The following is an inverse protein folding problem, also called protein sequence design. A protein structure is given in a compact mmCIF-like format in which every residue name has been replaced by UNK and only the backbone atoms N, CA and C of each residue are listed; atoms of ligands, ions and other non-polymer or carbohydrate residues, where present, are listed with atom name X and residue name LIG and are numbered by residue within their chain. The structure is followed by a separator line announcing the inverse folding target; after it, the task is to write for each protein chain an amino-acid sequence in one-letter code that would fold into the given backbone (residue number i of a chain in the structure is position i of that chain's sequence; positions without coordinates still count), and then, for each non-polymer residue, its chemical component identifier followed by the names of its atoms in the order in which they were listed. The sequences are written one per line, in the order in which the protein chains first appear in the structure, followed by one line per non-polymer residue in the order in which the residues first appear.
data_IF_300337993027
#
_entry.id   IF_300337993027
#
_cell.length_a   1.000
_cell.length_b   1.000
_cell.length_c   1.000
_cell.angle_alpha   90.00
_cell.angle_beta   90.00
_cell.angle_gamma   90.00
#
_symmetry.space_group_name_H-M   'P 1'
#
loop_
_entity.id
_entity.type
_entity.pdbx_description
1 polymer ?
#
# COMPACT_ATOMS: atom_id res chain seq x y z
N UNK A 1 -1.93 -21.42 21.73
CA UNK A 1 -2.40 -21.37 20.80
C UNK A 1 -3.59 -20.17 20.53
N UNK A 2 -3.85 -19.13 21.02
CA UNK A 2 -4.42 -18.11 20.65
C UNK A 2 -3.55 -16.92 20.34
N UNK A 3 -2.09 -17.33 22.07
CA UNK A 3 -1.47 -16.10 21.57
C UNK A 3 -0.92 -16.09 20.20
N UNK A 4 -0.36 -16.68 19.48
CA UNK A 4 -0.03 -16.85 18.25
C UNK A 4 -0.24 -15.65 16.80
N UNK A 5 -1.95 -16.21 17.05
CA UNK A 5 -3.05 -15.98 16.38
C UNK A 5 -2.72 -14.24 16.60
N UNK A 6 -3.18 -13.84 18.04
CA UNK A 6 -3.61 -12.44 18.60
C UNK A 6 -1.94 -11.44 18.39
N UNK A 7 -0.75 -12.20 18.37
CA UNK A 7 0.63 -11.16 18.14
C UNK A 7 0.28 -11.56 16.78
N UNK A 8 0.32 -12.40 15.60
CA UNK A 8 0.26 -12.23 14.51
C UNK A 8 -1.15 -10.74 13.72
N UNK A 9 -1.65 -11.09 14.35
CA UNK A 9 -3.11 -10.23 14.02
C UNK A 9 -2.62 -8.55 14.46
N UNK A 10 -1.81 -8.23 15.67
CA UNK A 10 -1.41 -7.27 16.18
C UNK A 10 -0.40 -6.97 15.46
N UNK A 11 0.90 -7.59 15.26
CA UNK A 11 1.77 -7.31 14.17
C UNK A 11 0.79 -6.40 12.32
N UNK A 12 0.15 -7.79 12.00
CA UNK A 12 -0.55 -7.53 11.07
C UNK A 12 -1.11 -5.89 10.67
N UNK A 13 -1.77 -5.12 12.03
CA UNK A 13 -3.05 -4.28 11.92
C UNK A 13 -1.46 -2.94 11.93
N UNK A 14 -0.83 -3.33 12.91
CA UNK A 14 0.58 -2.24 13.32
C UNK A 14 1.04 -1.78 11.65
N UNK A 15 1.47 -3.17 11.11
CA UNK A 15 2.00 -3.33 9.57
C UNK A 15 1.07 -2.34 8.79
N UNK A 16 -0.04 -2.86 8.26
CA UNK A 16 -1.17 -2.11 7.89
C UNK A 16 -1.50 -0.28 8.03
N UNK A 17 -1.40 -0.28 9.16
CA UNK A 17 -1.41 1.10 9.86
C UNK A 17 -0.56 2.22 9.41
N UNK A 18 0.73 1.37 9.58
CA UNK A 18 1.72 2.01 8.91
C UNK A 18 2.25 2.62 8.06
N UNK A 19 1.76 1.09 6.59
CA UNK A 19 2.33 1.18 5.30
C UNK A 19 0.68 2.06 4.51
N UNK A 20 -0.40 1.57 5.14
CA UNK A 20 -1.56 1.95 4.44
C UNK A 20 -1.88 4.00 4.97
N UNK A 21 -1.38 3.93 6.17
CA UNK A 21 -1.56 5.59 6.66
C UNK A 21 -0.50 6.29 5.70
N UNK A 22 0.79 5.97 5.78
CA UNK A 22 1.46 6.70 5.15
C UNK A 22 1.22 6.72 3.71
N UNK A 23 0.97 5.81 2.98
CA UNK A 23 0.47 5.87 1.25
C UNK A 23 -0.94 7.07 1.81
N UNK A 24 -1.34 7.41 2.48
CA UNK A 24 -2.71 7.96 2.40
C UNK A 24 -1.93 9.65 2.48
N UNK A 25 -0.72 9.38 3.32
CA UNK A 25 -0.30 11.15 4.06
C UNK A 25 0.41 11.43 2.73
N UNK A 26 1.32 10.27 1.56
CA UNK A 26 1.77 11.17 0.42
C UNK A 26 1.32 11.12 -0.10
N UNK A 27 -0.49 10.27 -0.48
CA UNK A 27 -1.23 10.69 -1.71
C UNK A 27 -1.89 11.88 -1.68
N UNK A 28 -2.17 12.45 -0.18
CA UNK A 28 -2.97 13.49 -0.36
C UNK A 28 -2.57 13.88 0.20
N UNK A 29 -1.20 14.41 0.98
CA UNK A 29 -0.27 15.60 1.16
C UNK A 29 0.93 15.87 0.74
N UNK A 30 1.38 14.72 0.17
CA UNK A 30 3.33 14.93 -0.04
C UNK A 30 2.35 15.49 -1.65
N UNK A 31 2.24 14.44 -2.14
CA UNK A 31 1.95 14.73 -4.14
C UNK A 31 1.31 15.81 -4.59
N UNK A 32 0.11 16.16 -3.65
CA UNK A 32 -0.37 17.36 -4.64
C UNK A 32 0.61 19.07 -4.28
N UNK A 33 1.12 18.85 -2.81
CA UNK A 33 2.41 19.73 -3.16
C UNK A 33 3.47 20.11 -3.79
N UNK A 34 3.85 18.59 -4.46
CA UNK A 34 4.63 18.51 -5.47
C UNK A 34 4.48 18.43 -6.80
N UNK A 35 2.90 18.71 -7.22
CA UNK A 35 1.99 18.87 -8.13
C UNK A 35 1.92 20.30 -8.39
N UNK A 36 2.43 21.24 -7.83
CA UNK A 36 1.74 22.78 -7.49
C UNK A 36 3.42 23.72 -8.21
N UNK A 37 2.79 24.18 -9.05
CA UNK A 37 3.31 24.56 -9.60
C UNK A 37 4.14 26.06 -9.27
N UNK A 38 3.94 26.89 -8.07
CA UNK A 38 4.77 27.49 -7.39
C UNK A 38 5.85 27.42 -6.76
N UNK A 39 6.44 26.21 -6.69
CA UNK A 39 7.54 25.47 -5.62
C UNK A 39 8.11 24.28 -6.49
N UNK A 40 8.35 24.74 -7.67
CA UNK A 40 8.44 23.50 -8.93
C UNK A 40 9.89 22.74 -8.27
N UNK A 41 11.08 23.21 -7.96
CA UNK A 41 12.08 22.75 -7.61
C UNK A 41 12.00 21.83 -5.89
N UNK A 42 11.62 23.05 -5.07
CA UNK A 42 11.96 22.50 -3.48
C UNK A 42 10.71 21.57 -3.23
N UNK A 43 9.74 21.53 -4.11
CA UNK A 43 8.90 20.18 -3.62
C UNK A 43 8.91 19.27 -4.16
N UNK A 44 9.92 19.11 -5.45
CA UNK A 44 10.15 18.07 -6.13
C UNK A 44 11.51 17.38 -5.18
N UNK A 45 12.03 17.83 -4.58
CA UNK A 45 13.41 17.57 -3.57
C UNK A 45 12.68 16.54 -2.28
N UNK A 46 11.74 17.94 -1.90
CA UNK A 46 10.78 17.68 -0.49
C UNK A 46 10.17 16.16 -0.91
N UNK A 47 9.40 15.61 -1.98
CA UNK A 47 9.03 14.66 -2.61
C UNK A 47 9.95 13.43 -2.10
N UNK A 48 10.80 13.44 -3.56
CA UNK A 48 12.00 12.52 -3.71
C UNK A 48 12.44 12.35 -2.31
N UNK A 49 12.91 13.11 -1.24
CA UNK A 49 13.74 12.59 -0.23
C UNK A 49 12.50 12.14 0.89
N UNK A 50 11.16 12.58 0.59
CA UNK A 50 10.01 11.78 1.54
C UNK A 50 9.70 10.16 0.79
N UNK A 51 9.76 10.36 -0.11
CA UNK A 51 9.56 9.08 -1.01
C UNK A 51 10.76 8.17 -0.49
N UNK A 52 11.92 8.53 -0.65
CA UNK A 52 12.80 7.57 -0.37
C UNK A 52 13.14 6.96 1.29
N UNK A 53 12.32 7.72 2.11
CA UNK A 53 12.49 7.59 3.66
C UNK A 53 11.02 6.37 3.88
N UNK A 54 10.18 7.03 3.02
CA UNK A 54 9.30 6.49 3.13
C UNK A 54 9.19 4.88 2.59
N UNK A 55 9.63 4.97 1.71
CA UNK A 55 10.27 3.48 0.65
C UNK A 55 10.82 2.33 1.92
N UNK A 56 11.81 2.87 2.06
CA UNK A 56 12.43 2.36 3.22
C UNK A 56 11.64 1.52 4.13
N UNK A 57 10.84 2.41 5.04
CA UNK A 57 9.81 1.88 6.12
C UNK A 57 9.12 0.95 5.59
N UNK A 58 8.30 0.97 4.19
CA UNK A 58 7.59 0.16 3.92
C UNK A 58 7.81 -0.93 3.41
N UNK A 59 9.25 -1.39 3.13
CA UNK A 59 9.85 -2.30 2.88
C UNK A 59 10.43 -3.28 3.77
N UNK A 60 10.00 -2.88 4.77
CA UNK A 60 9.36 -3.77 6.09
C UNK A 60 7.72 -4.07 6.55
N UNK A 61 7.27 -2.71 6.98
CA UNK A 61 6.01 -3.38 6.82
C UNK A 61 4.94 -4.11 5.78
N UNK A 62 5.28 -4.37 4.76
CA UNK A 62 4.73 -4.27 3.78
C UNK A 62 4.73 -6.08 3.80
N UNK A 63 6.15 -6.68 3.57
CA UNK A 63 6.22 -7.82 3.90
C UNK A 63 5.86 -8.09 5.51
N UNK A 64 5.85 -7.51 6.39
CA UNK A 64 5.81 -7.91 7.57
C UNK A 64 3.86 -8.48 7.45
N UNK A 65 3.27 -7.46 7.40
CA UNK A 65 1.93 -7.39 7.05
C UNK A 65 1.13 -8.65 6.12
N UNK A 66 2.14 -9.11 5.10
CA UNK A 66 2.15 -10.21 3.80
C UNK A 66 2.30 -11.74 5.05
N UNK A 67 3.74 -11.61 5.76
CA UNK A 67 4.00 -12.61 6.60
C UNK A 67 2.44 -13.18 7.64
N UNK A 68 2.25 -12.01 8.15
CA UNK A 68 1.44 -12.12 9.86
C UNK A 68 -0.01 -12.65 8.93
N UNK A 69 -0.31 -11.78 7.63
CA UNK A 69 -1.83 -12.36 6.90
C UNK A 69 -1.54 -13.76 6.47
N UNK A 70 -0.78 -14.29 5.66
CA UNK A 70 -0.82 -15.43 5.67
C UNK A 70 -0.29 -16.21 7.00
N UNK A 71 0.00 -16.44 7.87
CA UNK A 71 0.53 -16.81 9.02
C UNK A 71 -0.99 -17.47 9.55
N UNK A 72 -2.00 -16.10 9.64
CA UNK A 72 -3.19 -16.60 10.01
C UNK A 72 -3.68 -16.98 8.84
N UNK A 73 -4.09 -16.87 7.70
CA UNK A 73 -4.38 -17.92 6.37
C UNK A 73 -4.37 -19.25 7.03
N UNK A 74 -3.05 -19.69 7.04
CA UNK A 74 -2.64 -21.14 7.07
C UNK A 74 -3.29 -21.63 8.78
N UNK A 75 -3.11 -20.52 9.52
CA UNK A 75 -3.55 -21.06 10.89
C UNK A 75 -4.61 -21.14 10.92
N UNK A 76 -5.86 -20.48 10.00
CA UNK A 76 -7.28 -20.44 10.53
C UNK A 76 -7.68 -21.34 9.22
N UNK A 77 -7.18 -21.80 8.65
CA UNK A 77 -7.60 -22.68 7.36
C UNK A 77 -8.50 -22.00 6.75
N UNK A 78 -8.00 -20.94 6.41
CA UNK A 78 -8.59 -19.93 5.55
C UNK A 78 -8.66 -20.17 3.98
N UNK A 79 -7.92 -20.84 3.40
CA UNK A 79 -7.74 -21.27 2.13
C UNK A 79 -9.13 -21.66 1.20
N UNK A 80 -9.99 -22.25 1.93
CA UNK A 80 -11.02 -22.41 1.24
C UNK A 80 -12.03 -20.98 0.82
N UNK A 81 -12.20 -20.01 1.53
CA UNK A 81 -12.46 -18.53 1.33
C UNK A 81 -12.21 -17.91 0.60
N UNK A 82 -10.88 -17.83 0.23
CA UNK A 82 -10.34 -17.35 -1.29
C UNK A 82 -11.44 -17.23 -2.88
N UNK A 83 -11.68 -19.11 -2.78
CA UNK A 83 -12.71 -18.90 -3.59
C UNK A 83 -14.08 -18.60 -3.49
N UNK A 84 -14.40 -18.30 -2.20
CA UNK A 84 -15.96 -17.43 -2.22
C UNK A 84 -15.81 -16.08 -1.72
N UNK A 85 -17.10 -15.37 -2.80
CA UNK A 85 -17.12 -13.98 -3.20
C UNK A 85 -17.82 -13.33 -1.98
N UNK A 86 -18.78 -14.18 -1.02
CA UNK A 86 -18.88 -13.33 0.32
C UNK A 86 -17.91 -12.91 1.38
N UNK A 87 -15.86 -13.52 0.75
CA UNK A 87 -15.08 -13.31 1.44
C UNK A 87 -13.85 -12.68 0.59
N UNK A 88 -14.66 -11.59 -0.72
CA UNK A 88 -14.18 -11.38 -1.52
C UNK A 88 -12.82 -10.12 -0.97
N UNK A 89 -12.89 -9.51 -0.07
CA UNK A 89 -12.31 -9.16 0.56
C UNK A 89 -10.61 -9.55 0.98
N UNK A 90 -10.77 -11.21 1.61
CA UNK A 90 -9.42 -11.99 1.63
C UNK A 90 -8.87 -11.37 0.40
N UNK A 91 -9.65 -11.89 -1.15
CA UNK A 91 -8.81 -12.12 -2.06
C UNK A 91 -8.30 -10.72 -2.28
N UNK A 92 -9.16 -9.77 -2.43
CA UNK A 92 -9.02 -7.97 -2.17
C UNK A 92 -7.41 -7.57 -1.83
N UNK A 93 -7.29 -7.77 -0.24
CA UNK A 93 -6.20 -7.96 0.40
C UNK A 93 -4.93 -8.77 -0.22
N UNK A 94 -5.19 -9.92 -0.19
CA UNK A 94 -3.84 -10.37 -0.97
C UNK A 94 -3.12 -10.28 -2.24
N UNK A 95 -4.88 -9.19 -2.88
CA UNK A 95 -3.93 -8.66 -4.36
C UNK A 95 -3.50 -7.56 -4.27
N UNK A 96 -3.95 -6.89 -3.40
CA UNK A 96 -3.19 -5.42 -3.03
C UNK A 96 -2.09 -4.97 -2.36
N UNK A 97 -1.94 -6.26 -1.11
CA UNK A 97 -0.77 -6.56 -1.02
C UNK A 97 0.46 -6.98 -1.98
N UNK A 98 -0.07 -8.19 -3.11
CA UNK A 98 1.08 -8.45 -4.30
C UNK A 98 1.15 -7.20 -5.12
N UNK A 99 0.45 -6.86 -5.41
CA UNK A 99 0.66 -5.35 -6.28
C UNK A 99 1.50 -4.45 -5.50
N UNK A 100 1.52 -3.88 -4.40
CA UNK A 100 2.65 -3.52 -3.86
C UNK A 100 4.20 -4.36 -3.70
N UNK A 101 4.13 -5.73 -3.71
CA UNK A 101 5.22 -6.12 -3.48
C UNK A 101 6.28 -6.00 -4.85
N UNK A 102 5.11 -5.92 -5.70
CA UNK A 102 5.83 -6.31 -6.93
C UNK A 102 6.51 -4.41 -7.39
N UNK A 103 5.45 -3.46 -6.67
CA UNK A 103 5.90 -2.19 -7.05
C UNK A 103 7.14 -1.41 -6.22
N UNK A 104 7.32 -2.35 -4.82
CA UNK A 104 8.28 -2.36 -3.86
C UNK A 104 9.57 -2.43 -4.06
N UNK A 105 9.47 -3.87 -4.53
CA UNK A 105 10.86 -4.83 -5.14
C UNK A 105 11.46 -5.34 -6.60
N UNK A 106 9.81 -5.01 -7.23
CA UNK A 106 10.29 -5.24 -8.94
C UNK A 106 10.36 -3.99 -9.90
N UNK A 107 9.61 -3.12 -9.34
CA UNK A 107 9.39 -1.69 -9.73
C UNK A 107 10.24 -0.96 -9.48
N UNK A 108 10.34 -0.13 -8.23
CA UNK A 108 11.08 0.28 -7.93
C UNK A 108 12.57 0.47 -7.98
N UNK A 109 12.89 -0.52 -7.82
CA UNK A 109 14.92 -1.04 -8.15
C UNK A 109 15.14 -0.79 -9.52
N UNK A 110 14.38 -0.91 -10.55
CA UNK A 110 14.37 -0.90 -12.23
C UNK A 110 14.07 0.77 -12.58
N UNK A 111 13.38 1.20 -11.68
CA UNK A 111 12.80 2.82 -12.20
C UNK A 111 13.63 3.61 -11.54
N UNK A 112 13.96 3.50 -10.21
CA UNK A 112 15.21 4.51 -9.78
C UNK A 112 16.30 4.76 -10.15
N UNK A 113 16.74 4.21 -11.65
CA UNK A 113 17.90 4.18 -12.61
C UNK A 113 16.81 5.04 -13.58
N UNK A 114 16.02 5.18 -13.53
CA UNK A 114 15.15 5.86 -15.23
C UNK A 114 14.53 7.09 -14.68
N UNK A 115 13.85 7.46 -13.53
CA UNK A 115 13.20 8.15 -12.83
C UNK A 115 13.90 9.90 -12.84
N UNK A 116 15.59 9.49 -12.01
CA UNK A 116 16.55 11.40 -12.34
C UNK A 116 16.71 11.32 -13.39
N UNK A 117 16.75 10.52 -14.63
CA UNK A 117 17.12 10.84 -16.38
C UNK A 117 15.72 11.48 -16.72
N UNK A 118 14.58 11.03 -16.44
CA UNK A 118 12.97 11.67 -16.70
C UNK A 118 12.51 12.49 -16.47
N UNK A 119 12.78 12.65 -15.12
CA UNK A 119 12.40 13.69 -14.09
C UNK A 119 12.89 15.45 -14.59
N UNK A 120 13.65 15.38 -15.26
CA UNK A 120 14.61 16.44 -15.91
C UNK A 120 13.70 16.80 -17.10
N UNK A 121 13.12 16.24 -17.65
CA UNK A 121 12.93 16.65 -19.33
C UNK A 121 11.08 16.93 -19.16
N UNK A 122 10.58 16.18 -18.70
CA UNK A 122 9.41 16.68 -18.25
C UNK A 122 8.50 15.97 -16.88
N UNK A 123 8.90 16.96 -16.18
CA UNK A 123 8.35 16.60 -14.55
C UNK A 123 6.70 16.58 -13.93
N UNK A 124 5.81 17.65 -15.49
CA UNK A 124 4.39 17.42 -14.58
C UNK A 124 3.68 16.68 -14.94
N UNK A 125 3.89 15.80 -16.53
CA UNK A 125 3.10 14.57 -16.94
C UNK A 125 3.39 13.48 -16.12
N UNK A 126 4.98 13.68 -15.57
CA UNK A 126 5.02 12.45 -14.47
C UNK A 126 4.57 12.61 -13.77
N UNK A 127 4.82 13.63 -12.53
CA UNK A 127 3.68 13.65 -11.32
C UNK A 127 2.21 13.42 -11.27
N UNK A 128 1.89 14.16 -12.85
CA UNK A 128 0.29 13.42 -12.40
C UNK A 128 -0.09 11.81 -12.50
N UNK A 129 0.73 11.36 -13.48
CA UNK A 129 0.57 9.90 -13.67
C UNK A 129 0.80 9.03 -12.09
N UNK A 130 2.06 9.62 -11.42
CA UNK A 130 2.27 8.92 -10.24
C UNK A 130 1.16 9.09 -8.70
N UNK A 131 0.60 10.20 -9.56
CA UNK A 131 -0.88 10.64 -8.55
C UNK A 131 -1.72 9.98 -8.50
N UNK A 132 -2.18 10.21 -9.93
CA UNK A 132 -3.17 9.12 -10.26
C UNK A 132 -3.19 7.51 -9.75
N UNK A 133 -1.77 6.86 -10.06
CA UNK A 133 -1.96 6.04 -9.39
C UNK A 133 -1.77 5.62 -8.11
N UNK A 134 -1.60 6.51 -7.38
CA UNK A 134 -1.65 6.57 -5.85
C UNK A 134 -2.94 6.47 -5.53
N UNK A 135 -3.84 7.99 -5.73
CA UNK A 135 -5.34 7.94 -5.26
C UNK A 135 -5.66 6.56 -5.69
N UNK A 136 -5.63 5.91 -7.39
CA UNK A 136 -6.56 4.71 -7.30
C UNK A 136 -5.84 4.00 -6.13
N UNK A 137 -4.90 3.73 -5.86
CA UNK A 137 -3.81 2.66 -4.89
C UNK A 137 -4.93 2.84 -3.71
N UNK A 138 -4.88 3.85 -2.82
CA UNK A 138 -5.69 4.15 -2.21
C UNK A 138 -6.68 3.95 -1.96
N UNK A 139 -7.64 4.42 -3.00
CA UNK A 139 -9.17 4.23 -2.93
C UNK A 139 -9.29 2.36 -3.00
N UNK A 140 -8.67 1.61 -3.55
CA UNK A 140 -8.16 0.16 -3.20
C UNK A 140 -8.26 0.16 -2.17
N UNK A 141 -7.54 0.56 -1.75
CA UNK A 141 -6.60 -0.05 -0.13
C UNK A 141 -7.80 1.00 1.11
N UNK A 142 -8.93 1.52 0.50
CA UNK A 142 -9.44 1.40 1.45
C UNK A 142 -11.18 0.73 1.53
N UNK A 143 -11.53 0.97 -0.11
CA UNK A 143 -12.46 -0.27 -0.13
C UNK A 143 -12.16 -1.54 0.57
N UNK A 144 -11.13 -2.32 0.08
CA UNK A 144 -10.51 -3.33 0.74
C UNK A 144 -10.55 -2.99 2.79
N UNK A 145 -9.91 -2.15 3.27
CA UNK A 145 -9.93 -1.98 4.57
C UNK A 145 -11.26 -1.93 5.39
N UNK A 146 -12.04 -1.67 4.16
CA UNK A 146 -13.65 -1.53 5.04
C UNK A 146 -14.33 -2.69 4.51
N UNK A 147 -14.17 -3.52 3.78
CA UNK A 147 -14.94 -4.98 3.37
C UNK A 147 -13.85 -5.81 4.28
N UNK A 148 -12.77 -5.85 4.73
CA UNK A 148 -12.16 -6.38 5.73
C UNK A 148 -12.27 -6.34 7.34
N UNK A 149 -12.66 -4.97 7.67
CA UNK A 149 -13.32 -4.86 8.82
C UNK A 149 -14.91 -4.95 8.73
N UNK A 150 -15.57 -4.76 8.08
CA UNK A 150 -17.26 -4.50 7.77
C UNK A 150 -17.26 -5.96 8.32
N UNK A 151 -16.74 -7.34 7.34
CA UNK A 151 -16.88 -8.65 6.99
C UNK A 151 -16.55 -8.76 7.90
N UNK A 152 -15.61 -9.14 8.82
CA UNK A 152 -14.81 -9.83 9.93
C UNK A 152 -16.15 -9.40 11.11
N UNK A 153 -16.59 -8.35 11.16
CA UNK A 153 -17.99 -7.76 11.92
C UNK A 153 -19.24 -8.60 12.07
N UNK A 154 -19.37 -9.33 10.65
CA UNK A 154 -20.78 -10.21 10.44
C UNK A 154 -21.44 -9.22 9.03
N UNK A 155 -20.82 -7.95 8.40
CA UNK A 155 -21.46 -7.78 7.52
C UNK A 155 -21.44 -8.77 5.79
N UNK A 156 -22.49 -9.09 6.04
CA UNK A 156 -22.90 -10.02 4.83
C UNK A 156 -22.94 -8.99 3.07
N UNK A 157 -21.67 -9.43 2.57
CA UNK A 157 -21.81 -8.43 1.12
C UNK A 157 -22.98 -8.79 0.14
N UNK A 158 -23.07 -9.85 0.24
CA UNK A 158 -23.88 -11.18 -0.99
C UNK A 158 -24.92 -11.89 0.09
#
# INVERSE_FOLDING_TARGET
MMDDIVIARALHVLAVIHWIGGLSFVTLVVLPIARSQRINEEAHLLFDVTERHFSAQVRISIPLAGITGLWMTYRMELWDRFADLHFWWLSAMFGLWFIFMIMLFVIEPRLHAKFQETARRDSQTAFRRVSRLHEVLLLLAAITAFGAVAGSHGLDFF
#
